data_IF_029998197753
#
_entry.id   IF_029998197753
#
_cell.length_a   1.000
_cell.length_b   1.000
_cell.length_c   1.000
_cell.angle_alpha   90.00
_cell.angle_beta   90.00
_cell.angle_gamma   90.00
#
_symmetry.space_group_name_H-M   'P 1'
#
loop_
_entity.id
_entity.type
_entity.pdbx_description
1 polymer ?
#
# COMPACT_ATOMS: atom_id res chain seq x y z
N UNK A 1 5.23 -6.81 7.52
CA UNK A 1 4.26 -5.44 7.95
C UNK A 1 2.84 -5.72 8.55
N UNK A 2 2.44 -6.09 9.11
CA UNK A 2 1.09 -5.94 10.42
C UNK A 2 -0.38 -4.57 9.27
N UNK A 3 -1.49 -5.33 9.31
CA UNK A 3 -1.79 -4.21 8.82
C UNK A 3 -2.22 -3.32 10.13
N UNK A 4 -2.03 -3.40 11.10
CA UNK A 4 -2.13 -2.39 12.30
C UNK A 4 -1.00 -0.94 11.78
N UNK A 5 0.78 -1.98 11.81
CA UNK A 5 1.19 -1.26 11.40
C UNK A 5 1.78 0.21 9.84
N UNK A 6 0.47 -0.75 8.94
CA UNK A 6 0.57 0.10 8.03
C UNK A 6 -0.17 1.08 8.17
N UNK A 7 -1.42 1.32 9.47
CA UNK A 7 -2.55 2.20 9.55
C UNK A 7 -2.05 2.89 9.78
N UNK A 8 -0.78 2.53 10.74
CA UNK A 8 -0.49 3.44 11.39
C UNK A 8 0.55 4.61 10.86
N UNK A 9 1.58 3.72 10.02
CA UNK A 9 1.91 4.75 9.22
C UNK A 9 1.44 5.40 7.92
N UNK A 10 0.38 4.99 7.32
CA UNK A 10 -0.39 5.91 6.78
C UNK A 10 -0.91 7.05 7.57
N UNK A 11 -1.55 6.93 8.93
CA UNK A 11 -2.20 7.84 9.44
C UNK A 11 -0.75 8.68 9.84
N UNK A 12 0.17 8.66 10.47
CA UNK A 12 1.41 9.35 10.71
C UNK A 12 1.69 10.19 9.31
N UNK A 13 1.93 9.73 8.01
CA UNK A 13 1.85 10.52 6.48
C UNK A 13 0.97 11.38 6.61
N UNK A 14 -0.53 11.34 6.84
CA UNK A 14 -1.37 11.44 6.73
C UNK A 14 -1.32 13.20 7.39
N UNK A 15 -0.20 12.93 8.88
CA UNK A 15 0.05 14.24 9.89
C UNK A 15 0.64 15.24 9.20
N UNK A 16 2.36 14.51 8.65
CA UNK A 16 3.13 15.18 8.49
C UNK A 16 3.50 16.01 7.00
N UNK A 17 2.89 15.15 5.93
CA UNK A 17 3.43 15.43 4.68
C UNK A 17 2.81 16.98 4.67
N UNK A 18 3.41 17.34 3.67
CA UNK A 18 2.90 18.64 3.15
C UNK A 18 1.92 18.70 2.46
N UNK A 19 0.98 19.57 2.44
CA UNK A 19 -0.02 19.81 0.94
C UNK A 19 0.76 19.23 -0.67
N UNK A 20 0.14 18.25 -1.34
CA UNK A 20 0.72 17.92 -2.16
C UNK A 20 2.00 17.38 -2.51
N UNK A 21 2.56 16.82 -0.98
CA UNK A 21 3.46 15.88 -0.74
C UNK A 21 3.16 14.42 -1.11
N UNK A 22 4.24 13.69 -1.78
CA UNK A 22 4.34 12.36 -2.12
C UNK A 22 5.20 11.41 -1.11
N UNK A 23 4.21 10.05 -1.31
CA UNK A 23 4.60 9.05 -0.45
C UNK A 23 4.79 8.51 -1.52
N UNK A 24 5.85 7.00 -2.12
CA UNK A 24 5.60 5.94 -2.78
C UNK A 24 6.13 4.35 -1.88
N UNK A 25 4.96 3.91 -2.27
CA UNK A 25 5.47 2.34 -1.50
C UNK A 25 5.54 1.54 -2.59
N UNK A 26 6.69 0.77 -2.36
CA UNK A 26 7.06 -0.66 -3.25
C UNK A 26 7.16 -1.97 -2.37
N UNK A 27 6.90 -3.02 -3.60
CA UNK A 27 6.66 -3.92 -2.93
C UNK A 27 6.00 -5.02 -4.32
N UNK A 28 5.48 -6.45 -3.74
CA UNK A 28 4.58 -6.70 -4.55
C UNK A 28 2.98 -7.29 -3.74
N UNK A 29 1.96 -5.90 -4.76
CA UNK A 29 0.50 -6.54 -3.96
C UNK A 29 0.02 -6.81 -4.47
N UNK A 30 -1.41 -7.23 -3.95
CA UNK A 30 -2.64 -7.75 -4.63
C UNK A 30 -3.66 -6.46 -5.29
N UNK A 31 -4.14 -7.12 -5.74
CA UNK A 31 -5.36 -6.15 -6.48
C UNK A 31 -6.71 -6.40 -6.57
N UNK A 32 -7.63 -5.93 -6.24
CA UNK A 32 -8.82 -6.23 -5.32
C UNK A 32 -9.14 -7.50 -4.73
N UNK A 33 -8.41 -7.74 -4.29
CA UNK A 33 -8.28 -9.27 -3.59
C UNK A 33 -7.93 -10.20 -4.50
N UNK A 34 -7.01 -10.02 -5.76
CA UNK A 34 -6.71 -10.92 -6.25
C UNK A 34 -4.92 -11.27 -6.63
N UNK A 35 -4.84 -12.34 -6.77
CA UNK A 35 -3.05 -12.46 -7.08
C UNK A 35 -3.06 -12.05 -8.08
N UNK A 36 -1.86 -11.20 -8.40
CA UNK A 36 -1.29 -10.03 -9.22
C UNK A 36 -0.15 -11.88 -10.53
N UNK A 37 0.38 -12.94 -9.77
CA UNK A 37 1.61 -13.71 -10.13
C UNK A 37 1.06 -14.76 -9.26
N UNK A 38 1.68 -15.75 -10.02
CA UNK A 38 1.68 -17.01 -9.30
C UNK A 38 3.10 -16.77 -8.10
N UNK A 39 3.98 -16.21 -8.51
CA UNK A 39 5.29 -16.25 -7.64
C UNK A 39 4.67 -15.47 -6.49
N UNK A 40 3.82 -13.83 -6.40
CA UNK A 40 3.30 -13.64 -5.43
C UNK A 40 2.28 -14.49 -4.80
N UNK A 41 1.36 -15.34 -5.15
CA UNK A 41 0.77 -16.08 -4.32
C UNK A 41 1.24 -16.93 -3.55
N UNK A 42 2.46 -17.58 -3.94
CA UNK A 42 3.53 -18.11 -3.52
C UNK A 42 4.42 -17.03 -1.98
N UNK A 43 4.44 -16.27 -2.52
CA UNK A 43 4.93 -15.46 -1.10
C UNK A 43 4.23 -15.08 -0.19
N UNK A 44 2.97 -14.85 -0.80
CA UNK A 44 1.82 -14.57 0.00
C UNK A 44 1.80 -15.76 1.27
N UNK A 45 1.34 -16.99 0.69
CA UNK A 45 1.37 -18.24 1.57
C UNK A 45 2.45 -18.40 2.61
N UNK A 46 3.72 -18.21 1.99
CA UNK A 46 5.14 -18.39 2.82
C UNK A 46 4.96 -17.68 3.40
N UNK A 47 4.82 -16.53 3.42
CA UNK A 47 4.88 -15.37 4.99
C UNK A 47 3.36 -15.67 5.52
N UNK A 48 1.92 -15.97 5.08
CA UNK A 48 1.29 -16.60 6.66
C UNK A 48 1.44 -17.18 7.14
N UNK A 49 1.99 -18.15 6.52
CA UNK A 49 2.95 -19.82 7.17
C UNK A 49 3.63 -19.24 8.63
N UNK A 50 4.27 -18.00 8.31
CA UNK A 50 4.82 -17.70 9.42
C UNK A 50 4.80 -16.85 10.39
N UNK A 51 3.41 -16.27 10.05
CA UNK A 51 3.00 -15.07 10.67
C UNK A 51 1.27 -14.54 9.95
N UNK A 52 0.27 -15.29 10.44
CA UNK A 52 -0.81 -14.72 10.00
C UNK A 52 -1.16 -13.06 9.38
N UNK A 53 -0.50 -12.19 10.65
CA UNK A 53 -0.53 -11.08 10.50
C UNK A 53 0.33 -10.29 9.24
N UNK A 54 1.09 -11.47 8.49
CA UNK A 54 2.04 -11.24 7.37
C UNK A 54 0.97 -11.49 5.97
N UNK A 55 1.89 -11.03 5.20
CA UNK A 55 0.77 -11.60 3.98
C UNK A 55 1.38 -9.60 2.82
N UNK A 56 0.86 -10.17 1.63
CA UNK A 56 0.92 -9.08 1.01
C UNK A 56 -0.77 -8.29 0.87
N UNK A 57 -0.27 -6.96 0.74
CA UNK A 57 -1.20 -6.05 1.25
C UNK A 57 -1.86 -6.02 -0.34
N UNK A 58 -3.13 -5.39 0.09
CA UNK A 58 -4.24 -5.00 -1.37
C UNK A 58 -3.65 -3.58 -1.92
N UNK A 59 -3.78 -3.36 -3.06
CA UNK A 59 -3.72 -2.49 -3.52
C UNK A 59 -5.21 -1.13 -3.11
N UNK A 60 -6.59 -2.02 -3.44
CA UNK A 60 -7.63 -1.28 -3.02
C UNK A 60 -7.80 -1.04 -1.83
N UNK A 61 -7.27 -1.89 -0.85
CA UNK A 61 -7.02 -1.34 0.71
C UNK A 61 -6.07 -0.43 0.94
N UNK A 62 -5.00 0.00 0.47
CA UNK A 62 -3.97 0.82 0.83
C UNK A 62 -5.06 2.00 0.45
N UNK A 63 -5.67 2.02 -1.07
CA UNK A 63 -6.38 3.25 -1.54
C UNK A 63 -7.31 3.98 -0.47
N UNK A 64 -8.03 2.84 -0.01
CA UNK A 64 -9.45 3.65 1.10
C UNK A 64 -8.29 4.13 1.80
N UNK A 65 -7.38 3.38 2.90
CA UNK A 65 -6.72 3.63 3.79
C UNK A 65 -6.32 5.13 3.70
N UNK A 66 -5.33 5.43 2.39
CA UNK A 66 -5.04 7.30 2.20
C UNK A 66 -5.99 7.93 1.94
N UNK A 67 -7.13 7.71 1.18
CA UNK A 67 -8.67 8.55 1.72
C UNK A 67 -8.63 9.03 3.20
N UNK A 68 -8.90 8.13 3.74
CA UNK A 68 -8.67 8.24 4.89
C UNK A 68 -7.91 9.30 6.65
N UNK A 69 -6.69 9.80 5.34
CA UNK A 69 -5.74 9.98 6.04
C UNK A 69 -5.18 11.04 4.91
N UNK A 70 -6.67 11.69 3.73
CA UNK A 70 -6.22 12.89 2.75
C UNK A 70 -4.80 12.87 1.87
N UNK A 71 -4.61 11.53 1.41
CA UNK A 71 -4.19 10.87 0.41
C UNK A 71 -4.91 10.48 -1.03
N UNK A 72 -4.06 10.30 -1.91
CA UNK A 72 -4.78 9.86 -2.82
C UNK A 72 -3.84 8.96 -3.37
N UNK A 73 -4.29 7.78 -4.35
CA UNK A 73 -3.24 7.27 -5.21
C UNK A 73 -3.61 7.41 -6.77
N UNK A 74 -2.25 8.31 -7.14
CA UNK A 74 -2.08 8.84 -8.15
C UNK A 74 -1.54 8.07 -9.50
N UNK A 75 -0.54 6.79 -9.02
CA UNK A 75 0.01 6.36 -9.91
C UNK A 75 0.24 4.75 -9.56
N UNK A 76 0.71 3.93 -10.44
CA UNK A 76 0.89 2.73 -10.12
C UNK A 76 1.92 1.98 -10.92
N UNK A 77 3.11 2.08 -10.65
CA UNK A 77 4.46 1.74 -11.61
C UNK A 77 4.61 0.27 -11.57
N UNK A 78 4.68 -0.53 -12.59
CA UNK A 78 5.50 -1.89 -12.71
C UNK A 78 6.67 -1.80 -12.77
N UNK A 79 7.04 -2.48 -11.68
CA UNK A 79 8.46 -3.04 -11.49
C UNK A 79 8.77 -4.32 -11.55
N UNK A 80 10.45 -4.66 -12.00
CA UNK A 80 10.53 -6.08 -11.88
C UNK A 80 10.06 -6.52 -11.05
N UNK A 81 10.11 -8.61 -11.18
CA UNK A 81 9.98 -9.41 -10.08
C UNK A 81 8.58 -8.97 -9.60
N UNK A 82 7.58 -8.76 -10.53
CA UNK A 82 5.78 -8.85 -9.92
C UNK A 82 5.89 -7.50 -8.92
N UNK A 83 6.65 -6.48 -8.76
CA UNK A 83 6.52 -5.68 -7.63
C UNK A 83 6.17 -4.13 -8.33
N UNK A 84 5.59 -3.35 -7.28
CA UNK A 84 4.58 -1.99 -8.11
C UNK A 84 5.43 -0.94 -7.29
N UNK A 85 5.42 -0.18 -7.77
CA UNK A 85 5.77 0.92 -6.67
C UNK A 85 4.26 1.86 -6.90
N UNK A 86 3.58 1.99 -5.86
CA UNK A 86 2.34 3.02 -5.41
C UNK A 86 2.40 4.12 -5.00
N UNK A 87 2.28 5.43 -6.09
CA UNK A 87 2.46 6.94 -5.93
C UNK A 87 1.35 7.57 -5.14
N UNK A 88 1.48 7.49 -3.49
CA UNK A 88 0.14 8.72 -3.15
C UNK A 88 0.47 10.03 -3.25
N UNK A 89 -0.68 10.66 -3.25
CA UNK A 89 -0.18 12.37 -3.04
C UNK A 89 -1.03 13.02 -1.64
N UNK A 90 -0.72 13.84 -1.42
CA UNK A 90 -1.77 14.51 -0.20
C UNK A 90 -2.12 15.48 -1.26
N UNK A 91 -3.57 15.91 -0.81
CA UNK A 91 -4.67 16.89 -1.06
C UNK A 91 -4.08 17.88 -0.78
N UNK A 92 -4.34 18.67 -1.80
CA UNK A 92 -4.17 20.40 -1.61
C UNK A 92 -4.56 21.31 -0.47
N UNK A 93 -6.39 20.49 -0.35
CA UNK A 93 -6.83 21.75 0.67
C UNK A 93 -7.33 20.31 1.67
N UNK A 94 -6.91 21.12 3.17
CA UNK A 94 -7.29 20.61 4.14
C UNK A 94 -8.42 21.32 4.82
N UNK A 95 -9.29 20.60 5.07
CA UNK A 95 -10.95 21.17 6.09
C UNK A 95 -10.63 20.96 6.86
#
# INVERSE_FOLDING_TARGET
>A
MSWAAVRAMFGGLGQKLKPRGVFCLYGPFNDGGRYTSDSNRAFDLQLKSQDPDMGLRDIRSLEALAGKNDMVLIDQVRMPANNQTLVFKRNDVRR
#
